data_IF_553986036681
#
_entry.id   IF_553986036681
#
_cell.length_a   1.000
_cell.length_b   1.000
_cell.length_c   1.000
_cell.angle_alpha   90.00
_cell.angle_beta   90.00
_cell.angle_gamma   90.00
#
_symmetry.space_group_name_H-M   'P 1'
#
loop_
_entity.id
_entity.type
_entity.pdbx_description
1 polymer ?
#
# COMPACT_ATOMS: atom_id res chain seq x y z
N UNK A 1 -6.71 -0.09 22.30
CA UNK A 1 -6.22 -1.43 22.00
C UNK A 1 -5.12 -1.71 20.83
N UNK A 2 -4.29 -2.16 20.49
CA UNK A 2 -3.04 -2.41 20.13
C UNK A 2 -2.82 -2.54 18.42
N UNK A 3 -2.45 -1.47 17.85
CA UNK A 3 -2.65 -1.70 16.21
C UNK A 3 -1.71 -2.96 15.89
N UNK A 4 -2.53 -4.05 15.52
CA UNK A 4 -1.58 -5.29 14.94
C UNK A 4 -1.20 -4.88 13.29
N UNK A 5 0.19 -4.66 13.72
CA UNK A 5 0.84 -4.74 12.35
C UNK A 5 1.15 -5.83 11.92
N UNK A 6 0.39 -6.19 10.81
CA UNK A 6 0.67 -7.22 9.94
C UNK A 6 2.08 -7.33 9.45
N UNK A 7 2.84 -8.68 8.72
CA UNK A 7 4.28 -8.49 8.43
C UNK A 7 4.35 -7.51 7.22
N UNK A 8 3.08 -7.94 5.97
CA UNK A 8 3.18 -6.52 5.51
C UNK A 8 3.13 -5.35 5.93
N UNK A 9 3.32 -4.85 6.96
CA UNK A 9 3.35 -3.10 7.48
C UNK A 9 1.64 -2.71 7.38
N UNK A 10 1.21 -3.20 7.16
CA UNK A 10 -0.70 -2.86 7.11
C UNK A 10 -1.06 -2.96 8.22
N UNK A 11 -1.65 -1.79 8.39
CA UNK A 11 -2.21 -1.69 9.99
C UNK A 11 -3.99 -2.49 10.17
N UNK A 12 -4.39 -2.84 8.99
CA UNK A 12 -5.66 -3.49 8.46
C UNK A 12 -5.59 -4.37 7.03
N UNK A 13 -5.86 -5.62 7.31
CA UNK A 13 -5.68 -6.62 6.50
C UNK A 13 -5.95 -8.05 7.01
N UNK A 14 -6.01 -8.99 5.58
CA UNK A 14 -6.30 -10.81 5.95
C UNK A 14 -4.80 -10.74 6.71
N UNK A 15 -5.07 -11.53 7.77
CA UNK A 15 -3.68 -12.21 8.91
C UNK A 15 -3.41 -13.61 7.76
N UNK A 16 -2.02 -13.39 7.25
CA UNK A 16 -1.66 -14.44 6.12
C UNK A 16 -0.55 -15.20 7.60
N UNK A 17 -1.15 -15.88 8.25
CA UNK A 17 -0.44 -17.20 8.67
C UNK A 17 -0.04 -18.30 8.08
N UNK A 18 1.58 -18.31 7.50
CA UNK A 18 1.35 -19.61 6.83
C UNK A 18 2.47 -20.51 7.69
N UNK A 19 2.09 -21.91 7.61
CA UNK A 19 3.23 -23.22 8.62
C UNK A 19 4.22 -22.85 7.75
N UNK A 20 5.28 -23.66 8.86
CA UNK A 20 6.87 -23.36 8.82
C UNK A 20 7.10 -24.69 8.01
N UNK A 21 6.04 -25.56 7.62
CA UNK A 21 6.25 -26.96 6.86
C UNK A 21 6.24 -26.79 5.44
N UNK A 22 5.86 -26.06 4.72
CA UNK A 22 5.64 -25.49 3.12
C UNK A 22 6.46 -26.34 2.55
N UNK A 23 6.28 -26.82 1.49
CA UNK A 23 6.92 -27.34 0.28
C UNK A 23 7.27 -26.17 -0.40
N UNK A 24 8.46 -26.24 -0.94
CA UNK A 24 9.05 -25.08 -2.22
C UNK A 24 7.61 -25.14 -3.11
N UNK A 25 7.04 -26.53 -4.01
CA UNK A 25 6.07 -26.76 -4.70
C UNK A 25 4.64 -25.60 -4.45
N UNK A 26 4.29 -26.11 -3.03
CA UNK A 26 3.23 -25.43 -2.31
C UNK A 26 3.55 -23.61 -1.89
N UNK A 27 4.49 -23.44 -2.04
CA UNK A 27 4.65 -21.69 -1.78
C UNK A 27 5.18 -21.26 -3.69
N UNK A 28 5.34 -21.75 -3.96
CA UNK A 28 4.84 -21.25 -5.53
C UNK A 28 4.00 -21.07 -6.17
N UNK A 29 3.24 -22.41 -5.95
CA UNK A 29 1.52 -22.12 -5.75
C UNK A 29 0.84 -20.86 -5.43
N UNK A 30 1.11 -20.77 -4.48
CA UNK A 30 0.56 -19.54 -3.51
C UNK A 30 0.77 -18.00 -4.40
N UNK A 31 2.04 -17.86 -4.76
CA UNK A 31 2.16 -16.77 -5.41
C UNK A 31 1.78 -16.85 -6.53
N UNK A 32 1.63 -17.77 -7.28
CA UNK A 32 1.02 -17.72 -8.64
C UNK A 32 -0.33 -17.08 -8.37
N UNK A 33 -1.15 -18.47 -7.47
CA UNK A 33 -2.64 -17.48 -7.35
C UNK A 33 -2.34 -16.23 -6.68
N UNK A 34 -1.56 -15.56 -5.70
CA UNK A 34 -1.55 -14.23 -5.72
C UNK A 34 -1.45 -13.29 -6.82
N UNK A 35 -0.39 -13.50 -8.20
CA UNK A 35 -0.32 -13.26 -9.19
C UNK A 35 -1.61 -12.86 -9.95
N UNK A 36 -2.57 -13.55 -9.73
CA UNK A 36 -3.81 -14.43 -10.50
C UNK A 36 -4.38 -13.39 -10.37
N UNK A 37 -4.40 -13.45 -8.43
CA UNK A 37 -5.96 -12.93 -8.15
C UNK A 37 -5.41 -11.36 -8.22
N UNK A 38 -3.96 -10.27 -8.35
CA UNK A 38 -3.57 -9.67 -8.39
C UNK A 38 -4.31 -8.98 -10.00
N UNK A 39 -4.02 -9.70 -10.82
CA UNK A 39 -4.52 -8.96 -12.26
C UNK A 39 -5.97 -9.49 -12.51
N UNK A 40 -6.73 -10.09 -11.66
CA UNK A 40 -8.17 -10.40 -11.79
C UNK A 40 -8.67 -8.82 -10.63
N UNK A 41 -7.97 -8.18 -9.82
CA UNK A 41 -8.21 -7.30 -9.31
C UNK A 41 -8.15 -5.54 -9.98
N UNK A 42 -6.87 -6.02 -10.41
CA UNK A 42 -6.42 -4.91 -11.39
C UNK A 42 -7.73 -5.24 -12.39
N UNK A 43 -8.05 -5.28 -13.60
CA UNK A 43 -8.95 -5.79 -14.58
C UNK A 43 -10.31 -5.12 -14.21
N UNK A 44 -10.57 -5.45 -13.14
CA UNK A 44 -11.81 -5.13 -12.44
C UNK A 44 -12.27 -3.50 -11.78
N UNK A 45 -10.76 -3.39 -11.47
CA UNK A 45 -11.04 -2.53 -10.42
C UNK A 45 -10.11 -1.05 -10.74
N UNK A 46 -9.27 -1.66 -11.60
CA UNK A 46 -8.01 -0.36 -12.07
C UNK A 46 -7.93 1.62 -11.88
N UNK A 47 -9.34 1.37 -12.39
CA UNK A 47 -9.54 2.68 -12.36
C UNK A 47 -10.12 3.12 -11.04
N UNK A 48 -10.65 2.48 -10.43
CA UNK A 48 -11.53 2.84 -8.80
C UNK A 48 -9.74 3.20 -8.09
N UNK A 49 -9.26 1.91 -8.36
CA UNK A 49 -8.18 1.85 -7.27
C UNK A 49 -7.29 3.73 -7.81
N UNK A 50 -7.28 3.63 -9.15
CA UNK A 50 -6.19 4.74 -9.56
C UNK A 50 -6.88 6.50 -8.97
N UNK A 51 -8.32 6.25 -8.55
CA UNK A 51 -9.05 7.62 -8.09
C UNK A 51 -8.92 7.38 -6.91
N UNK A 52 -8.79 6.52 -5.92
CA UNK A 52 -8.83 5.86 -4.43
C UNK A 52 -6.81 6.58 -4.27
N UNK A 53 -6.08 6.10 -4.91
CA UNK A 53 -4.39 6.50 -4.78
C UNK A 53 -4.36 7.91 -5.08
N UNK A 54 -5.15 8.40 -5.94
CA UNK A 54 -5.23 9.98 -6.36
C UNK A 54 -5.58 10.89 -5.47
N UNK A 55 -6.84 10.23 -4.75
CA UNK A 55 -7.42 10.89 -3.29
C UNK A 55 -6.03 10.95 -2.49
N UNK A 56 -5.62 9.57 -2.08
CA UNK A 56 -5.07 9.70 -0.76
C UNK A 56 -3.60 10.60 -1.14
N UNK A 57 -3.10 10.40 -2.06
CA UNK A 57 -1.90 11.99 -2.41
C UNK A 57 -2.34 12.62 -2.26
N UNK A 58 -3.72 13.60 -2.76
CA UNK A 58 -3.85 14.64 -2.21
C UNK A 58 -4.08 15.12 -0.80
N UNK A 59 -4.84 14.09 0.07
CA UNK A 59 -4.85 14.43 1.67
C UNK A 59 -3.52 14.07 2.15
N UNK A 60 -2.46 13.91 1.52
CA UNK A 60 -1.10 13.58 2.05
C UNK A 60 -0.48 14.63 1.90
N UNK A 61 -0.88 15.79 0.77
CA UNK A 61 -0.18 16.99 0.84
C UNK A 61 -1.06 17.82 1.36
N UNK A 62 -0.52 17.71 2.82
CA UNK A 62 -0.38 18.70 3.80
C UNK A 62 0.09 20.04 2.99
N UNK A 63 -1.03 20.97 3.25
CA UNK A 63 -0.22 22.33 2.51
C UNK A 63 0.92 22.38 3.47
N UNK A 64 1.93 22.39 3.37
CA UNK A 64 3.53 23.62 4.28
C UNK A 64 2.58 24.89 4.13
N UNK A 65 2.46 25.44 5.57
CA UNK A 65 2.14 27.00 5.92
C UNK A 65 2.95 27.18 4.46
N UNK A 66 2.15 27.87 3.67
CA UNK A 66 3.30 28.71 2.84
C UNK A 66 4.04 29.84 4.49
N UNK A 67 5.28 29.60 4.34
CA UNK A 67 6.34 30.45 5.06
C UNK A 67 6.34 31.72 3.83
N UNK A 68 5.84 32.02 3.87
CA UNK A 68 5.98 33.55 3.38
C UNK A 68 6.93 34.14 4.47
N UNK A 69 8.13 33.47 4.71
CA UNK A 69 9.26 34.27 4.98
C UNK A 69 9.92 34.61 3.76
N UNK A 70 9.93 35.08 2.65
CA UNK A 70 10.78 36.20 1.74
C UNK A 70 11.55 36.41 2.63
N UNK A 71 12.63 35.66 2.13
CA UNK A 71 13.92 35.81 3.07
C UNK A 71 15.06 35.82 2.19
N UNK A 72 14.42 36.59 0.87
CA UNK A 72 15.45 37.15 -0.08
C UNK A 72 17.35 37.42 0.72
N UNK A 73 18.38 36.44 0.43
CA UNK A 73 19.04 36.92 1.32
C UNK A 73 20.21 37.85 0.58
N UNK A 74 20.56 39.09 0.89
CA UNK A 74 21.57 39.78 0.05
C UNK A 74 22.73 39.92 0.04
N UNK A 75 23.01 39.40 -1.03
CA UNK A 75 24.52 39.61 -2.24
C UNK A 75 25.06 38.16 -2.37
#
# INVERSE_FOLDING_TARGET
>A
MKPWHLPSGLQRGIPFIIQDDWSPEQALAVVELLDDLREVIWNRYQLQLHELLRDQRRTSTTPLPSSSSETDPPF
#
